data_IF_983660091720
#
_entry.id   IF_983660091720
#
_cell.length_a   1.000
_cell.length_b   1.000
_cell.length_c   1.000
_cell.angle_alpha   90.00
_cell.angle_beta   90.00
_cell.angle_gamma   90.00
#
_symmetry.space_group_name_H-M   'P 1'
#
loop_
_entity.id
_entity.type
_entity.pdbx_description
1 polymer ?
#
# COMPACT_ATOMS: atom_id res chain seq x y z
N UNK A 1 8.97 2.26 2.37
CA UNK A 1 8.66 3.44 0.83
C UNK A 1 6.93 4.26 1.39
N UNK A 2 6.95 5.49 1.10
CA UNK A 2 5.67 6.23 1.37
C UNK A 2 4.78 6.33 0.08
N UNK A 3 3.98 5.57 -0.64
CA UNK A 3 3.28 6.04 -1.24
C UNK A 3 2.14 6.63 -0.84
N UNK A 4 1.38 7.49 -2.14
CA UNK A 4 0.43 7.80 -2.08
C UNK A 4 -1.07 7.42 -2.00
N UNK A 5 -2.26 8.09 -0.74
CA UNK A 5 -3.21 6.82 -0.29
C UNK A 5 -4.11 7.60 -1.06
N UNK A 6 -4.15 8.23 -2.02
CA UNK A 6 -5.53 9.09 -2.40
C UNK A 6 -5.36 8.46 -4.31
N UNK A 7 -6.33 8.55 -4.46
CA UNK A 7 -6.50 8.44 -6.22
C UNK A 7 -8.16 9.27 -6.83
N UNK A 8 -8.28 9.94 -7.86
CA UNK A 8 -6.93 10.79 -7.84
C UNK A 8 -5.92 10.91 -7.07
N UNK A 9 -4.62 11.77 -7.12
CA UNK A 9 -3.53 11.73 -6.08
C UNK A 9 -3.93 13.45 -6.11
N UNK A 10 -4.29 13.68 -4.78
CA UNK A 10 -4.11 15.13 -4.11
C UNK A 10 -3.92 15.05 -2.90
N UNK A 11 -3.04 13.95 -2.46
CA UNK A 11 -2.29 14.11 -1.03
C UNK A 11 -0.75 14.02 -1.70
N UNK A 12 -0.29 15.18 -2.58
CA UNK A 12 0.64 14.55 -3.10
C UNK A 12 1.96 15.31 -1.68
N UNK A 13 1.52 16.31 -0.94
CA UNK A 13 2.11 17.66 -0.28
C UNK A 13 2.26 16.53 1.17
N UNK A 14 0.45 16.28 1.65
CA UNK A 14 0.88 15.45 2.81
C UNK A 14 1.89 14.10 2.56
N UNK A 15 1.76 13.50 1.49
CA UNK A 15 2.84 12.53 1.59
C UNK A 15 4.43 12.84 1.63
N UNK A 16 4.32 13.84 1.14
CA UNK A 16 5.92 14.75 1.14
C UNK A 16 6.32 14.66 2.71
N UNK A 17 5.20 15.52 2.86
CA UNK A 17 5.54 15.63 4.40
C UNK A 17 5.67 14.43 5.53
N UNK A 18 4.89 13.68 5.06
CA UNK A 18 5.05 12.45 6.28
C UNK A 18 6.56 11.44 5.90
N UNK A 19 6.72 11.52 4.34
CA UNK A 19 8.39 11.37 4.11
C UNK A 19 9.07 11.76 4.71
N UNK A 20 9.57 12.91 4.94
CA UNK A 20 10.48 13.50 5.46
C UNK A 20 10.21 13.69 6.74
N UNK A 21 9.41 13.42 7.44
CA UNK A 21 9.38 13.48 9.02
C UNK A 21 9.66 11.68 9.05
N UNK A 22 9.42 10.76 8.33
CA UNK A 22 10.04 9.61 8.64
C UNK A 22 11.40 9.33 8.33
N UNK A 23 12.08 9.76 7.47
CA UNK A 23 13.41 10.03 7.00
C UNK A 23 14.57 11.03 8.39
N UNK A 24 13.70 11.73 8.96
CA UNK A 24 14.41 12.76 9.53
C UNK A 24 14.12 11.70 11.41
N UNK A 25 13.28 11.11 11.35
CA UNK A 25 13.01 10.43 12.44
C UNK A 25 14.00 9.03 12.60
N UNK A 26 13.83 8.45 11.41
CA UNK A 26 15.53 7.41 11.42
C UNK A 26 16.41 7.98 11.54
N UNK A 27 16.98 9.01 10.53
CA UNK A 27 18.29 9.56 10.50
C UNK A 27 18.56 9.79 12.20
N UNK A 28 17.82 10.42 13.30
CA UNK A 28 17.89 11.06 14.98
C UNK A 28 18.46 9.76 15.66
N UNK A 29 17.03 8.48 15.40
CA UNK A 29 16.99 7.46 16.38
C UNK A 29 17.97 6.30 15.77
N UNK A 30 18.87 6.45 14.34
CA UNK A 30 19.68 5.19 14.15
C UNK A 30 19.08 4.34 13.98
N UNK A 31 17.64 4.02 13.93
CA UNK A 31 17.01 2.80 13.53
C UNK A 31 17.31 1.73 12.36
N UNK A 32 17.76 0.29 12.81
CA UNK A 32 17.44 0.08 10.96
C UNK A 32 16.38 -0.34 10.59
N UNK A 33 16.31 -0.44 9.52
CA UNK A 33 14.56 -0.63 8.84
C UNK A 33 14.71 -2.20 7.73
N UNK A 34 13.65 -2.71 8.00
CA UNK A 34 13.57 -3.64 6.96
C UNK A 34 12.39 -3.65 6.04
N UNK A 35 11.91 -4.23 5.11
CA UNK A 35 11.16 -3.71 4.23
C UNK A 35 10.61 -4.87 3.26
N UNK A 36 9.36 -5.22 3.63
CA UNK A 36 8.94 -6.55 3.33
C UNK A 36 7.83 -5.95 2.00
N UNK A 37 7.84 -6.90 0.93
CA UNK A 37 6.58 -6.36 -0.52
C UNK A 37 6.33 -7.52 -0.60
N UNK A 38 4.76 -7.59 -1.15
CA UNK A 38 4.09 -8.83 -1.18
C UNK A 38 3.34 -8.22 -2.66
N UNK A 39 3.45 -9.09 -3.67
CA UNK A 39 3.05 -9.08 -5.41
C UNK A 39 1.89 -9.69 -4.98
N UNK A 40 0.56 -9.32 -5.31
CA UNK A 40 -0.45 -9.57 -5.44
C UNK A 40 -0.40 -9.76 -7.02
N UNK A 41 -1.31 -11.16 -7.93
CA UNK A 41 -0.78 -11.39 -8.96
C UNK A 41 -2.67 -11.10 -9.63
N UNK A 42 -2.68 -9.68 -9.56
CA UNK A 42 -4.52 -9.27 -10.20
C UNK A 42 -3.75 -7.97 -10.77
N UNK A 43 -4.61 -7.66 -11.84
CA UNK A 43 -4.42 -6.40 -12.10
C UNK A 43 -5.98 -5.65 -12.54
N UNK A 44 -5.38 -4.60 -11.74
CA UNK A 44 -6.55 -3.58 -11.42
C UNK A 44 -7.37 -3.11 -12.84
N UNK A 45 -9.01 -2.92 -12.69
CA UNK A 45 -8.98 -2.07 -13.95
C UNK A 45 -9.45 -0.28 -13.50
N UNK A 46 -8.76 0.27 -14.51
CA UNK A 46 -8.23 1.85 -13.83
C UNK A 46 -9.57 2.63 -13.32
N UNK A 47 -10.78 2.60 -13.85
CA UNK A 47 -12.01 3.36 -13.43
C UNK A 47 -12.34 2.65 -12.04
N UNK A 48 -11.44 1.63 -11.68
CA UNK A 48 -11.78 1.05 -10.48
C UNK A 48 -11.40 1.35 -9.11
N UNK A 49 -10.00 2.08 -9.66
CA UNK A 49 -9.06 2.47 -8.41
C UNK A 49 -9.13 4.05 -8.33
N UNK A 50 -10.86 4.29 -7.24
CA UNK A 50 -10.48 5.22 -6.90
C UNK A 50 -11.09 4.84 -5.65
N UNK A 51 -9.44 5.71 -4.86
CA UNK A 51 -9.39 5.56 -3.13
C UNK A 51 -10.88 5.69 -2.38
N UNK A 52 -11.51 7.04 -2.70
CA UNK A 52 -12.27 7.13 -1.67
C UNK A 52 -13.42 6.16 -2.33
N UNK A 53 -13.77 5.52 -3.00
CA UNK A 53 -14.66 4.18 -3.67
C UNK A 53 -14.31 2.81 -2.54
N UNK A 54 -15.40 2.21 -2.14
CA UNK A 54 -15.41 0.61 -1.81
C UNK A 54 -15.21 0.35 -3.37
N UNK A 55 -13.89 -1.03 -3.33
CA UNK A 55 -13.54 -1.72 -2.20
C UNK A 55 -12.31 -1.34 -1.69
N UNK A 56 -11.39 -0.15 -2.06
CA UNK A 56 -10.44 0.56 -1.73
C UNK A 56 -10.08 1.71 -0.50
N UNK A 57 -11.44 2.07 -0.24
CA UNK A 57 -11.34 3.01 0.91
C UNK A 57 -11.39 1.82 2.52
N UNK A 58 -12.24 0.79 2.34
CA UNK A 58 -11.93 -0.34 3.46
C UNK A 58 -10.43 -0.80 3.30
N UNK A 59 -9.42 -1.12 2.39
CA UNK A 59 -8.50 -1.80 2.44
C UNK A 59 -7.36 -0.44 2.74
N UNK A 60 -7.77 0.64 2.37
CA UNK A 60 -6.75 1.96 3.43
C UNK A 60 -6.79 2.06 4.36
N UNK A 61 -8.53 1.59 5.10
CA UNK A 61 -8.51 2.08 6.32
C UNK A 61 -7.49 0.86 7.14
N UNK A 62 -7.47 -0.09 7.05
CA UNK A 62 -6.42 -1.32 6.73
C UNK A 62 -4.74 -0.87 6.75
N UNK A 63 -4.79 -0.12 5.80
CA UNK A 63 -3.15 0.49 5.57
C UNK A 63 -2.69 1.37 6.86
N UNK A 64 -3.99 2.08 6.77
CA UNK A 64 -3.38 3.22 8.17
C UNK A 64 -3.51 2.62 9.88
N UNK A 65 -4.37 1.48 9.97
CA UNK A 65 -4.51 0.74 11.38
C UNK A 65 -2.87 0.54 11.23
N UNK A 66 -2.29 -0.37 9.89
CA UNK A 66 -1.20 -1.48 10.16
C UNK A 66 0.16 -0.15 10.24
N UNK A 67 -0.17 1.21 9.93
CA UNK A 67 0.71 2.02 10.21
C UNK A 67 0.80 2.37 11.17
N UNK A 68 -0.07 2.54 12.38
CA UNK A 68 -0.29 3.06 13.55
C UNK A 68 0.40 2.10 14.51
N UNK A 69 0.78 0.92 14.09
CA UNK A 69 1.61 0.07 14.94
C UNK A 69 2.88 0.11 15.60
N UNK A 70 3.34 0.16 16.75
CA UNK A 70 4.34 -0.10 17.14
C UNK A 70 5.48 -0.50 16.30
N UNK A 71 6.90 0.32 15.98
CA UNK A 71 7.56 -0.53 15.01
C UNK A 71 7.57 -0.50 13.27
N UNK A 72 6.46 -0.48 13.49
CA UNK A 72 6.31 -0.17 11.83
C UNK A 72 6.29 1.12 11.56
N UNK A 73 7.28 1.65 10.60
CA UNK A 73 7.87 2.98 9.66
C UNK A 73 6.59 3.05 8.45
N UNK A 74 6.05 2.47 7.69
CA UNK A 74 5.98 2.60 6.81
C UNK A 74 4.95 1.75 6.14
N UNK A 75 3.62 2.27 5.64
CA UNK A 75 3.11 1.31 4.78
C UNK A 75 2.42 1.69 3.93
N UNK A 76 2.11 1.14 2.55
CA UNK A 76 1.57 1.34 0.67
C UNK A 76 1.08 0.10 0.59
N UNK A 77 0.08 0.97 -0.09
CA UNK A 77 -0.50 -0.29 -1.30
C UNK A 77 -0.36 0.57 -2.35
N UNK A 78 0.16 -0.32 -3.81
CA UNK A 78 0.50 0.72 -5.08
C UNK A 78 -0.84 -0.66 -5.94
N UNK A 79 -1.25 -0.13 -6.56
CA UNK A 79 -2.58 -0.92 -7.66
C UNK A 79 -1.43 -1.26 -9.00
N UNK A 80 -0.54 -0.15 -9.17
CA UNK A 80 0.50 -0.55 -10.45
C UNK A 80 -0.25 -0.31 -11.89
N UNK A 81 0.26 -0.28 -13.01
CA UNK A 81 -0.31 0.63 -13.82
C UNK A 81 -0.37 -0.76 -14.79
N UNK A 82 -2.15 -0.98 -15.08
CA UNK A 82 -2.11 -1.90 -16.34
C UNK A 82 -1.99 -2.64 -17.20
N UNK A 83 -1.52 -1.46 -17.82
CA UNK A 83 -0.96 -1.14 -19.45
C UNK A 83 0.88 -1.24 -19.89
N UNK A 84 0.99 -1.64 -18.65
CA UNK A 84 2.76 -2.02 -18.40
C UNK A 84 3.23 -3.11 -18.90
N UNK A 85 4.01 -3.48 -20.07
CA UNK A 85 3.90 -4.92 -20.45
C UNK A 85 5.59 -5.34 -19.79
N UNK A 86 5.56 -5.29 -18.47
CA UNK A 86 6.49 -6.00 -17.90
C UNK A 86 6.09 -7.13 -16.93
N UNK A 87 7.23 -7.64 -16.86
CA UNK A 87 6.99 -8.94 -15.78
C UNK A 87 6.41 -8.28 -14.25
N UNK A 88 7.15 -7.62 -13.79
CA UNK A 88 6.92 -7.16 -12.53
C UNK A 88 5.26 -6.69 -12.36
N UNK A 89 4.58 -6.04 -13.15
CA UNK A 89 2.75 -5.47 -13.77
C UNK A 89 1.77 -5.89 -12.37
N UNK A 90 1.12 -4.76 -12.27
CA UNK A 90 0.30 -5.39 -10.91
C UNK A 90 0.36 -5.09 -9.55
N UNK A 91 -0.51 -5.16 -8.74
CA UNK A 91 -0.80 -4.64 -7.92
C UNK A 91 0.41 -5.21 -6.67
N UNK A 92 0.76 -4.76 -5.37
CA UNK A 92 1.35 -4.94 -4.44
C UNK A 92 1.12 -3.93 -2.78
N UNK A 93 1.79 -4.46 -1.76
CA UNK A 93 1.79 -3.95 -0.50
C UNK A 93 2.77 -3.95 -0.21
N UNK A 94 3.62 -2.77 0.49
CA UNK A 94 4.99 -2.87 1.00
C UNK A 94 4.97 -2.56 2.48
N UNK A 95 5.47 -3.19 3.19
CA UNK A 95 5.64 -2.44 5.01
C UNK A 95 7.27 -2.40 5.37
N UNK A 96 7.04 -1.18 5.87
CA UNK A 96 8.41 -1.17 6.60
C UNK A 96 8.68 -1.22 8.00
N UNK A 97 9.41 -1.54 8.45
CA UNK A 97 9.56 -1.43 10.41
C UNK A 97 11.21 -1.67 10.69
N UNK A 98 10.79 -0.85 11.83
CA UNK A 98 12.43 -1.13 12.75
C UNK A 98 12.73 -2.35 13.59
N UNK A 99 13.66 -3.04 12.65
CA UNK A 99 14.26 -4.40 13.35
C UNK A 99 13.48 -5.41 13.19
N UNK A 100 12.47 -5.48 12.71
CA UNK A 100 11.52 -6.24 12.57
C UNK A 100 10.48 -7.26 11.60
N UNK A 101 11.35 -7.75 11.44
CA UNK A 101 11.06 -8.37 9.71
C UNK A 101 9.84 -9.23 10.05
N UNK A 102 9.83 -10.18 11.07
CA UNK A 102 8.56 -11.13 11.31
C UNK A 102 7.35 -10.03 11.41
N UNK A 103 7.22 -8.92 11.92
CA UNK A 103 6.25 -7.82 11.84
C UNK A 103 5.97 -7.57 10.30
N UNK A 104 6.92 -6.83 9.75
CA UNK A 104 6.79 -6.50 8.20
C UNK A 104 6.09 -7.31 7.47
N UNK A 105 6.77 -8.53 7.81
CA UNK A 105 6.05 -10.15 6.63
C UNK A 105 4.75 -10.35 6.66
N UNK A 106 4.40 -10.22 8.82
CA UNK A 106 2.71 -10.58 9.08
C UNK A 106 1.73 -9.34 8.68
N UNK A 107 2.72 -8.50 8.42
CA UNK A 107 1.12 -7.05 8.30
C UNK A 107 1.27 -7.39 6.56
N UNK A 108 2.63 -7.44 5.76
CA UNK A 108 2.08 -7.42 4.59
C UNK A 108 1.21 -8.58 3.71
N UNK A 109 1.64 -9.42 4.56
CA UNK A 109 0.84 -10.83 4.06
C UNK A 109 -0.49 -10.79 4.70
N UNK A 110 -1.04 -10.39 5.52
CA UNK A 110 -2.21 -9.65 5.81
C UNK A 110 -2.82 -8.73 5.33
N UNK A 111 -2.43 -7.72 4.46
CA UNK A 111 -2.90 -6.92 4.07
C UNK A 111 -3.22 -7.30 2.52
N UNK A 112 -2.08 -7.92 1.56
CA UNK A 112 -2.14 -8.84 0.82
C UNK A 112 -3.28 -9.97 0.69
N UNK A 113 -3.32 -10.75 1.85
CA UNK A 113 -5.15 -11.24 1.45
C UNK A 113 -5.79 -10.60 1.53
N UNK A 114 -5.93 -9.38 2.36
CA UNK A 114 -7.20 -8.75 2.00
C UNK A 114 -7.76 -7.97 0.72
N UNK A 115 -6.11 -7.50 0.72
CA UNK A 115 -6.32 -6.99 -1.03
C UNK A 115 -6.30 -7.86 -2.40
N UNK A 116 -5.92 -9.34 -2.11
CA UNK A 116 -6.34 -10.36 -3.11
C UNK A 116 -7.93 -10.66 -2.86
N UNK A 117 -8.47 -10.93 -1.95
CA UNK A 117 -9.94 -11.17 -1.60
C UNK A 117 -10.68 -10.31 -2.10
N UNK A 118 -10.49 -9.44 -2.31
CA UNK A 118 -11.25 -7.87 -3.14
C UNK A 118 -10.99 -8.30 -5.01
N UNK A 119 -10.42 -8.80 -5.40
CA UNK A 119 -9.89 -9.23 -6.40
C UNK A 119 -11.31 -8.90 -7.80
N UNK A 120 -12.74 -9.65 -7.28
CA UNK A 120 -13.67 -10.17 -8.19
C UNK A 120 -14.45 -8.31 -7.87
N UNK A 121 -14.37 -7.60 -7.27
CA UNK A 121 -14.88 -5.91 -7.25
C UNK A 121 -14.10 -5.24 -8.03
N UNK A 122 -13.03 -5.80 -8.39
CA UNK A 122 -12.25 -4.74 -9.60
C UNK A 122 -12.97 -4.76 -10.75
N UNK A 123 -13.73 -6.30 -11.03
CA UNK A 123 -14.42 -6.54 -12.18
C UNK A 123 -15.60 -5.83 -12.59
N UNK A 124 -15.23 -5.00 -14.07
CA UNK A 124 -16.44 -4.74 -14.28
C UNK A 124 -17.61 -5.48 -14.47
N UNK A 125 -18.75 -5.02 -14.07
CA UNK A 125 -20.01 -5.19 -14.62
C UNK A 125 -20.62 -4.14 -15.42
N UNK A 126 -20.93 -4.97 -16.66
CA UNK A 126 -21.74 -4.37 -17.76
C UNK A 126 -22.92 -3.55 -17.32
N UNK A 127 -23.53 -2.82 -17.51
CA UNK A 127 -24.90 -2.07 -16.82
C UNK A 127 -25.51 -2.82 -17.88
N UNK A 128 -26.16 -3.89 -17.72
CA UNK A 128 -27.35 -4.65 -18.48
C UNK A 128 -28.42 -3.34 -19.09
#
# INVERSE_FOLDING_TARGET
LVGYETAPHVDMFETGKRAGEILISLIEKKFPTCTVMKKIPMLLHGDKIITSQEPLAALLKKVKATREKNRIVSTSIFAGFPLDDIKEVGASVVVSSTCDEELAEKEASFLGREFWDLRENFLMTHLS
#
